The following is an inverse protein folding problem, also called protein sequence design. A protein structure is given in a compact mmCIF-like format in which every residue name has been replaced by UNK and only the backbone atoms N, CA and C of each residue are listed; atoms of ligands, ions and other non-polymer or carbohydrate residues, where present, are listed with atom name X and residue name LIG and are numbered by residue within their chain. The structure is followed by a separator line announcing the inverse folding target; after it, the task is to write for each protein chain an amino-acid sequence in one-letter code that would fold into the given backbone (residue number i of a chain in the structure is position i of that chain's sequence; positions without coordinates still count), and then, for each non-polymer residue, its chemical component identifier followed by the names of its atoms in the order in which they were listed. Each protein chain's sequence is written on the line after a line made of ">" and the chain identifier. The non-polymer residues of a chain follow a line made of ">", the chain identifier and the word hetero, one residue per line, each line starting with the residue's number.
data_IF_132142518728
#
_entry.id   IF_132142518728
#
_cell.length_a   1.000
_cell.length_b   1.000
_cell.length_c   1.000
_cell.angle_alpha   90.00
_cell.angle_beta   90.00
_cell.angle_gamma   90.00
#
_symmetry.space_group_name_H-M   'P 1'
#
loop_
_entity.id
_entity.type
_entity.pdbx_description
1 polymer ?
#
# COMPACT_ATOMS: atom_id res chain seq x y z
N UNK A 1 9.38 15.71 1.14
CA UNK A 1 8.36 14.25 1.83
C UNK A 1 6.81 14.32 1.23
N UNK A 2 6.12 14.60 0.96
CA UNK A 2 5.25 14.06 0.16
C UNK A 2 5.10 14.00 -1.05
N UNK A 3 5.61 14.53 -1.77
CA UNK A 3 6.59 14.17 -3.18
C UNK A 3 6.84 12.64 -3.44
N UNK A 4 7.61 12.43 -2.44
CA UNK A 4 8.81 11.46 -1.83
C UNK A 4 7.52 10.28 -1.98
N UNK A 5 6.80 10.69 -1.35
CA UNK A 5 5.89 9.61 -0.58
C UNK A 5 4.76 9.00 -1.94
N UNK A 6 4.19 9.75 -2.66
CA UNK A 6 3.64 9.59 -4.48
C UNK A 6 4.21 8.53 -4.93
N UNK A 7 5.85 9.14 -5.11
CA UNK A 7 6.59 8.37 -6.08
C UNK A 7 6.80 7.00 -5.44
N UNK A 8 7.14 6.61 -4.17
CA UNK A 8 7.41 5.52 -3.50
C UNK A 8 6.29 4.71 -3.26
N UNK A 9 5.06 4.97 -3.35
CA UNK A 9 3.78 4.60 -3.58
C UNK A 9 3.39 3.83 -4.57
N UNK A 10 3.80 4.68 -5.64
CA UNK A 10 3.35 4.31 -7.54
C UNK A 10 4.80 3.03 -7.96
N UNK A 11 6.43 3.59 -7.29
CA UNK A 11 7.16 2.19 -7.40
C UNK A 11 6.56 1.42 -6.91
N UNK A 12 5.93 0.92 -5.43
CA UNK A 12 5.91 -0.35 -5.06
C UNK A 12 4.73 -0.83 -6.18
N UNK A 13 3.58 -0.26 -6.58
CA UNK A 13 2.47 -0.86 -7.76
C UNK A 13 2.95 -1.15 -9.12
N UNK A 14 3.97 -0.43 -9.44
CA UNK A 14 4.80 -0.76 -10.64
C UNK A 14 5.99 -2.16 -10.08
N UNK A 15 6.28 -2.46 -9.03
CA UNK A 15 6.94 -3.53 -8.87
C UNK A 15 6.67 -4.76 -8.32
N UNK A 16 4.89 -4.62 -8.03
CA UNK A 16 3.61 -5.31 -7.52
C UNK A 16 3.83 -5.99 -9.20
N UNK A 17 3.25 -5.28 -9.59
CA UNK A 17 2.52 -5.14 -11.36
C UNK A 17 3.67 -6.44 -11.86
N UNK A 18 4.74 -6.42 -11.66
CA UNK A 18 5.94 -6.53 -12.36
C UNK A 18 6.39 -8.18 -11.42
N UNK A 19 6.14 -8.04 -10.26
CA UNK A 19 5.97 -9.47 -9.60
C UNK A 19 5.21 -10.36 -9.80
N UNK A 20 3.98 -9.49 -10.41
CA UNK A 20 2.97 -10.68 -10.93
C UNK A 20 3.30 -11.03 -12.16
N UNK A 21 3.83 -10.55 -12.95
CA UNK A 21 4.13 -11.36 -14.45
C UNK A 21 5.05 -12.41 -14.38
N UNK A 22 5.95 -12.48 -13.59
CA UNK A 22 6.86 -13.78 -13.21
C UNK A 22 5.94 -15.27 -12.68
N UNK A 23 4.79 -14.87 -12.10
CA UNK A 23 4.13 -16.37 -11.59
C UNK A 23 3.21 -16.77 -12.75
N UNK A 24 3.23 -17.92 -12.71
CA UNK A 24 2.92 -19.31 -13.87
C UNK A 24 1.25 -18.63 -14.02
N UNK A 25 0.44 -18.39 -15.27
CA UNK A 25 -0.64 -18.74 -15.46
C UNK A 25 -1.44 -19.54 -15.10
N UNK A 26 -2.43 -19.40 -14.02
CA UNK A 26 -2.97 -20.65 -13.53
C UNK A 26 -4.59 -20.08 -12.74
N UNK A 27 -5.82 -20.60 -12.41
CA UNK A 27 -6.88 -20.32 -12.16
C UNK A 27 -6.23 -19.49 -10.09
N UNK A 28 -5.53 -20.27 -9.45
CA UNK A 28 -4.91 -19.55 -8.36
C UNK A 28 -4.09 -18.44 -8.39
N UNK A 29 -3.01 -18.75 -9.14
CA UNK A 29 -2.45 -17.65 -8.85
C UNK A 29 -2.70 -16.36 -10.09
N UNK A 30 -3.61 -16.20 -10.78
CA UNK A 30 -4.41 -14.81 -11.56
C UNK A 30 -5.36 -14.41 -10.49
N UNK A 31 -5.93 -15.30 -9.51
CA UNK A 31 -6.93 -14.59 -8.72
C UNK A 31 -6.11 -13.62 -7.63
N UNK A 32 -5.19 -14.43 -6.83
CA UNK A 32 -3.74 -13.73 -5.90
C UNK A 32 -3.60 -12.34 -6.64
N UNK A 33 -2.75 -12.80 -8.24
CA UNK A 33 -2.52 -11.55 -8.85
C UNK A 33 -3.27 -10.30 -8.98
N UNK A 34 -4.78 -10.68 -9.06
CA UNK A 34 -5.46 -9.36 -9.77
C UNK A 34 -5.95 -8.90 -8.14
N UNK A 35 -5.85 -9.29 -6.72
CA UNK A 35 -6.40 -8.90 -6.00
C UNK A 35 -5.24 -7.78 -4.90
N UNK A 36 -3.56 -8.73 -5.46
CA UNK A 36 -2.49 -7.37 -4.97
C UNK A 36 -2.44 -6.48 -5.68
N UNK A 37 -2.39 -7.09 -7.10
CA UNK A 37 -2.42 -5.83 -8.28
C UNK A 37 -3.45 -4.11 -7.81
N UNK A 38 -4.79 -4.55 -7.76
CA UNK A 38 -5.94 -3.45 -6.92
C UNK A 38 -5.48 -2.98 -5.97
N UNK A 39 -5.09 -4.17 -4.96
CA UNK A 39 -4.97 -3.42 -3.39
C UNK A 39 -3.16 -2.14 -3.38
N UNK A 40 -2.52 -2.90 -4.15
CA UNK A 40 -0.91 -2.31 -4.39
C UNK A 40 -1.16 -0.71 -5.48
N UNK A 41 -1.92 -0.97 -6.09
CA UNK A 41 -2.47 0.44 -7.18
C UNK A 41 -3.01 1.60 -6.34
N UNK A 42 -4.12 1.10 -5.33
CA UNK A 42 -5.20 1.54 -4.33
C UNK A 42 -3.96 2.67 -3.74
N UNK A 43 -3.11 2.17 -2.90
CA UNK A 43 -2.57 2.58 -2.07
C UNK A 43 -2.00 4.12 -2.75
N UNK A 44 -1.24 4.05 -3.51
CA UNK A 44 -1.01 5.41 -4.70
C UNK A 44 -1.93 5.80 -5.00
N UNK A 45 -3.61 5.48 -5.13
CA UNK A 45 -4.00 6.62 -5.88
C UNK A 45 -4.76 6.82 -4.47
N UNK A 46 -5.39 6.39 -3.46
CA UNK A 46 -5.77 7.07 -2.19
C UNK A 46 -5.05 7.89 -1.65
N UNK A 47 -3.69 7.74 -1.67
CA UNK A 47 -2.73 9.11 -1.61
C UNK A 47 -2.54 10.29 -2.06
N UNK A 48 -2.90 9.91 -3.54
CA UNK A 48 -3.00 11.12 -4.49
C UNK A 48 -4.37 11.90 -3.53
N UNK A 49 -5.55 11.25 -3.54
CA UNK A 49 -6.31 11.70 -3.22
C UNK A 49 -6.71 12.50 -1.55
N UNK A 50 -5.85 11.71 -0.96
CA UNK A 50 -5.52 12.29 0.49
C UNK A 50 -4.88 13.43 0.38
N UNK A 51 -3.96 13.83 -0.52
CA UNK A 51 -3.25 15.42 -0.67
C UNK A 51 -4.22 16.15 -0.94
N UNK A 52 -5.33 16.11 -1.54
CA UNK A 52 -5.95 17.18 -2.08
C UNK A 52 -7.33 16.64 -1.55
N UNK A 53 -7.19 16.66 -0.10
CA UNK A 53 -8.30 16.58 0.90
C UNK A 53 -8.54 18.02 1.15
N UNK A 54 -10.33 18.18 1.71
CA UNK A 54 -10.57 19.46 1.33
C UNK A 54 -10.29 19.92 3.29
N UNK A 55 -10.55 19.15 3.92
CA UNK A 55 -10.25 19.36 5.61
C UNK A 55 -9.75 18.27 6.13
N UNK A 56 -8.93 18.61 7.14
CA UNK A 56 -8.27 17.37 8.14
C UNK A 56 -9.34 16.41 8.48
N UNK A 57 -10.26 16.12 8.63
CA UNK A 57 -11.26 15.06 8.39
C UNK A 57 -11.28 14.05 7.77
N UNK A 58 -11.48 14.74 6.48
CA UNK A 58 -11.47 14.41 5.22
C UNK A 58 -9.70 13.46 4.80
N UNK A 59 -8.69 14.08 5.17
CA UNK A 59 -7.35 14.22 4.94
C UNK A 59 -7.09 12.56 6.12
N UNK A 60 -7.87 12.70 7.37
CA UNK A 60 -7.79 11.21 7.97
C UNK A 60 -8.68 10.04 7.48
N UNK A 61 -9.51 10.56 6.82
CA UNK A 61 -10.73 9.16 6.61
C UNK A 61 -10.34 8.87 4.65
N UNK A 62 -9.33 9.53 4.19
CA UNK A 62 -8.32 9.11 2.76
C UNK A 62 -7.60 8.61 3.19
N UNK A 63 -6.41 8.71 4.43
CA UNK A 63 -5.22 8.31 4.44
C UNK A 63 -5.63 6.58 5.23
N UNK A 64 -7.40 6.34 6.28
CA UNK A 64 -7.43 5.13 6.25
C UNK A 64 -7.64 4.15 5.31
N UNK A 65 -7.80 4.74 4.57
CA UNK A 65 -8.28 3.54 2.95
C UNK A 65 -7.16 3.51 2.80
N UNK A 66 -5.83 4.29 2.56
CA UNK A 66 -4.65 3.81 2.13
C UNK A 66 -3.99 2.91 3.10
N UNK A 67 -4.05 3.22 4.65
CA UNK A 67 -3.86 2.10 5.43
C UNK A 67 -4.06 0.52 5.46
N UNK A 68 -5.48 0.64 5.12
CA UNK A 68 -6.33 -0.59 4.88
C UNK A 68 -6.09 -1.13 3.50
N UNK A 69 -5.65 -0.54 2.65
CA UNK A 69 -4.87 -1.19 1.14
C UNK A 69 -3.68 -1.53 1.54
N UNK A 70 -2.67 -0.81 1.98
CA UNK A 70 -1.37 -0.94 2.00
C UNK A 70 -1.07 -2.60 3.05
N UNK A 71 -2.18 -2.54 4.20
CA UNK A 71 -1.93 -3.96 4.83
C UNK A 71 -2.50 -5.17 4.48
N UNK A 72 -3.48 -5.14 3.50
CA UNK A 72 -4.22 -5.61 2.45
C UNK A 72 -3.03 -6.49 1.38
N UNK A 73 -1.96 -5.50 0.63
CA UNK A 73 -0.91 -5.62 0.14
C UNK A 73 0.07 -6.28 0.53
N UNK A 74 0.11 -6.27 2.12
CA UNK A 74 1.39 -7.16 2.98
C UNK A 74 0.31 -8.31 2.89
N UNK A 75 -0.65 -8.69 3.12
CA UNK A 75 -1.08 -9.95 3.33
C UNK A 75 -1.38 -10.67 2.24
N UNK A 76 -1.70 -10.19 0.83
CA UNK A 76 -1.29 -11.29 -0.25
C UNK A 76 0.23 -11.34 -0.48
N UNK A 77 1.53 -10.36 -0.05
CA UNK A 77 2.59 -10.83 -0.47
C UNK A 77 2.89 -12.26 0.72
N UNK A 78 2.69 -12.09 1.90
CA UNK A 78 2.54 -13.14 2.40
C UNK A 78 2.05 -14.42 1.77
N UNK A 79 0.66 -14.68 1.44
CA UNK A 79 0.37 -15.64 1.00
C UNK A 79 0.83 -15.99 -0.35
N UNK A 80 1.32 -14.96 -1.08
CA UNK A 80 1.88 -15.48 -2.56
C UNK A 80 3.61 -15.82 -2.35
N UNK A 81 4.58 -15.86 -1.04
CA UNK A 81 5.69 -15.98 -0.57
C UNK A 81 5.37 -17.79 -0.48
N UNK A 82 4.04 -18.24 0.31
CA UNK A 82 3.78 -19.34 0.82
C UNK A 82 3.78 -20.33 -0.62
N UNK A 83 2.55 -19.69 -1.54
CA UNK A 83 3.11 -20.66 -2.67
C UNK A 83 4.15 -20.47 -3.34
N UNK A 84 4.81 -19.71 -3.68
CA UNK A 84 6.32 -19.35 -4.43
C UNK A 84 7.95 -19.29 -3.38
N UNK A 85 8.09 -19.89 -3.41
CA UNK A 85 9.75 -19.63 -2.80
C UNK A 85 10.60 -18.85 -3.73
N UNK A 86 10.43 -19.36 -5.14
CA UNK A 86 11.35 -18.70 -6.44
C UNK A 86 11.26 -17.06 -5.98
N UNK A 87 10.63 -16.36 -5.34
CA UNK A 87 10.50 -15.42 -5.62
C UNK A 87 10.63 -14.72 -4.30
N UNK A 88 11.20 -14.99 -3.37
CA UNK A 88 11.62 -15.25 -1.88
C UNK A 88 11.92 -13.67 -1.21
N UNK A 89 12.49 -13.73 -1.89
CA UNK A 89 13.85 -12.28 -1.69
C UNK A 89 13.11 -10.45 -1.98
N UNK A 90 12.36 -10.59 -3.17
CA UNK A 90 11.93 -9.77 -4.08
C UNK A 90 10.15 -9.64 -3.58
N UNK A 91 9.27 -10.63 -2.80
CA UNK A 91 8.26 -10.43 -1.74
C UNK A 91 8.80 -9.45 -0.81
N UNK A 92 10.01 -10.35 -0.07
CA UNK A 92 10.03 -9.80 1.37
C UNK A 92 10.55 -8.13 1.46
N UNK A 93 11.38 -7.52 -0.06
CA UNK A 93 11.72 -6.43 -0.22
C UNK A 93 10.73 -5.38 -0.46
N UNK A 94 9.70 -6.13 -1.29
CA UNK A 94 7.96 -5.49 -1.14
C UNK A 94 7.17 -5.26 0.24
N UNK A 95 7.65 -6.13 0.72
CA UNK A 95 6.46 -6.44 1.99
C UNK A 95 7.18 -5.38 3.22
N UNK A 96 8.92 -5.25 3.06
CA UNK A 96 9.33 -4.42 3.40
C UNK A 96 8.86 -2.76 3.38
N UNK A 97 8.81 -2.45 1.92
CA UNK A 97 8.37 -1.38 1.52
C UNK A 97 7.21 -0.71 1.64
N UNK A 98 6.19 -2.18 1.92
CA UNK A 98 4.92 -1.61 2.12
C UNK A 98 4.67 -1.25 3.24
N UNK A 99 5.11 -1.99 4.53
CA UNK A 99 5.16 -1.88 6.03
C UNK A 99 5.75 -0.23 6.29
N UNK A 100 6.93 0.18 5.35
CA UNK A 100 7.09 1.26 5.87
C UNK A 100 6.42 2.46 5.36
N UNK A 101 5.93 2.16 3.92
CA UNK A 101 4.68 3.29 3.52
C UNK A 101 3.24 3.02 4.33
N UNK A 102 3.18 2.19 5.01
CA UNK A 102 2.26 1.83 6.19
C UNK A 102 2.51 3.03 7.56
N UNK A 103 3.37 2.57 7.84
CA UNK A 103 4.36 3.00 9.07
C UNK A 103 4.18 4.62 9.29
N UNK A 104 4.29 4.96 7.64
CA UNK A 104 4.29 6.43 7.30
C UNK A 104 2.62 6.95 7.29
N UNK A 105 2.29 6.51 6.67
CA UNK A 105 0.46 6.43 6.90
C UNK A 105 -0.19 7.28 7.96
N UNK A 106 -0.10 5.85 9.15
CA UNK A 106 -0.04 5.72 10.60
C UNK A 106 0.28 7.08 11.19
N UNK A 107 1.56 7.55 10.56
CA UNK A 107 2.35 8.73 11.95
C UNK A 107 1.05 9.38 10.91
N UNK A 108 1.03 9.70 10.08
CA UNK A 108 0.47 11.08 9.43
C UNK A 108 -0.73 11.38 10.11
N UNK A 109 -1.84 9.92 10.66
CA UNK A 109 -3.26 9.72 10.68
C UNK A 109 -2.98 10.52 12.19
N UNK A 110 -1.99 9.81 12.79
CA UNK A 110 -1.93 9.91 14.47
C UNK A 110 -1.14 11.63 14.58
N UNK A 111 -0.62 12.03 13.67
CA UNK A 111 0.10 13.68 13.93
C UNK A 111 -0.93 14.36 13.39
N UNK A 112 -2.09 14.10 13.04
CA UNK A 112 -3.12 15.36 12.36
C UNK A 112 -4.29 15.13 13.21
N UNK A 113 -4.50 13.87 13.95
CA UNK A 113 -5.24 13.44 15.47
C UNK A 113 -4.94 14.34 16.22
N UNK A 114 -3.50 14.42 16.60
CA UNK A 114 -3.12 14.87 17.74
C UNK A 114 -3.29 16.55 17.45
N UNK A 115 -3.21 17.18 16.45
CA UNK A 115 -3.26 18.42 15.99
C UNK A 115 -4.71 18.85 16.48
N UNK A 116 -5.87 18.06 15.92
CA UNK A 116 -7.20 18.49 16.07
C UNK A 116 -7.70 18.35 17.89
N UNK A 117 -7.17 17.41 17.99
CA UNK A 117 -7.20 17.14 19.95
C UNK A 117 -6.71 18.39 20.70
N UNK A 118 -5.86 19.49 19.96
CA UNK A 118 -5.42 20.27 20.99
C UNK A 118 -6.22 21.51 20.80
N UNK A 119 -6.74 21.84 19.45
CA UNK A 119 -7.65 23.02 19.12
C UNK A 119 -9.53 22.56 19.27
N UNK A 120 -9.78 21.70 20.18
CA UNK A 120 -10.96 21.48 20.34
C UNK A 120 -10.96 21.38 22.15
#
# INVERSE_FOLDING_TARGET
>A
MKEDIKIRMFHLAVAVGKLCTKFPSSREYNAYCNQIIRSSSSVGANYRAACRAKSDKDFINKLKIVEEEADETMYWLELLKEFSKSHEKEIDSLHKESNELLSITVASINTVRKRLNKNG
#
